data_IF_653686977486
#
_entry.id   IF_653686977486
#
_cell.length_a   1.000
_cell.length_b   1.000
_cell.length_c   1.000
_cell.angle_alpha   90.00
_cell.angle_beta   90.00
_cell.angle_gamma   90.00
#
_symmetry.space_group_name_H-M   'P 1'
#
loop_
_entity.id
_entity.type
_entity.pdbx_description
1 polymer ?
#
# COMPACT_ATOMS: atom_id res chain seq x y z
N UNK A 1 -10.65 -10.92 3.78
CA UNK A 1 -11.66 -10.28 2.59
C UNK A 1 -11.78 -10.23 1.36
N UNK A 2 -10.39 -11.15 0.80
CA UNK A 2 -10.56 -11.58 -0.46
C UNK A 2 -10.85 -12.64 -0.84
N UNK A 3 -10.55 -13.64 -1.94
CA UNK A 3 -10.94 -14.87 -2.68
C UNK A 3 -9.91 -15.85 -1.98
N UNK A 4 -9.88 -17.11 -2.06
CA UNK A 4 -8.69 -18.07 -2.41
C UNK A 4 -7.80 -17.86 -3.28
N UNK A 5 -6.09 -17.64 -2.85
CA UNK A 5 -5.31 -17.34 -3.60
C UNK A 5 -5.15 -15.92 -3.79
N UNK A 6 -5.71 -14.60 -3.45
CA UNK A 6 -5.42 -13.24 -3.40
C UNK A 6 -4.34 -13.21 -2.29
N UNK A 7 -3.70 -12.11 -2.37
CA UNK A 7 -2.47 -11.55 -1.27
C UNK A 7 -2.87 -10.32 -1.02
N UNK A 8 -2.98 -10.19 -0.17
CA UNK A 8 -2.86 -8.53 0.34
C UNK A 8 -1.85 -7.54 -0.08
N UNK A 9 -1.62 -6.14 -0.65
CA UNK A 9 -1.02 -5.26 -0.98
C UNK A 9 -1.63 -3.76 -0.32
N UNK A 10 -0.25 -3.09 0.48
CA UNK A 10 -0.29 -1.89 0.66
C UNK A 10 1.23 -1.07 0.33
N UNK A 11 1.00 0.10 0.26
CA UNK A 11 2.66 1.04 0.47
C UNK A 11 2.33 1.99 1.50
N UNK A 12 3.14 2.40 1.71
CA UNK A 12 3.86 3.65 2.65
C UNK A 12 4.52 4.91 1.79
N UNK A 13 4.48 5.82 1.94
CA UNK A 13 4.91 6.58 1.26
C UNK A 13 5.41 8.00 2.56
N UNK A 14 6.96 8.71 1.54
CA UNK A 14 6.87 9.62 2.75
C UNK A 14 7.75 10.96 1.80
N UNK A 15 7.61 11.92 2.21
CA UNK A 15 8.02 12.98 1.94
C UNK A 15 9.49 13.31 1.33
N UNK A 16 9.90 12.97 0.26
CA UNK A 16 11.59 13.16 -0.15
C UNK A 16 11.70 14.38 -0.45
N UNK A 17 12.92 14.66 0.76
CA UNK A 17 13.50 16.23 0.07
C UNK A 17 14.74 15.62 -0.49
N UNK A 18 14.41 16.42 -1.88
CA UNK A 18 15.77 16.32 -2.99
C UNK A 18 16.61 17.73 -2.53
N UNK A 19 17.55 17.20 -1.86
CA UNK A 19 18.56 17.78 -1.52
C UNK A 19 19.83 17.82 -3.06
N UNK A 20 19.11 18.80 -3.73
CA UNK A 20 20.26 18.80 -4.72
C UNK A 20 19.65 18.89 -6.42
N UNK A 21 18.57 19.61 -6.76
CA UNK A 21 18.86 20.32 -7.99
C UNK A 21 19.79 21.65 -7.61
N UNK A 22 20.62 21.86 -8.15
CA UNK A 22 21.36 22.66 -8.78
C UNK A 22 21.39 22.40 -10.56
N UNK A 23 20.51 23.59 -10.65
CA UNK A 23 20.24 24.18 -12.22
C UNK A 23 18.90 24.97 -12.16
N UNK A 24 19.05 26.32 -12.46
CA UNK A 24 19.34 27.93 -12.68
C UNK A 24 17.14 27.46 -13.05
N UNK A 25 16.76 28.34 -12.21
CA UNK A 25 15.74 29.25 -12.76
C UNK A 25 14.95 29.08 -13.58
N UNK A 26 13.57 29.14 -13.07
CA UNK A 26 12.15 29.98 -12.92
C UNK A 26 11.12 30.36 -12.46
N UNK A 27 10.90 31.31 -11.87
CA UNK A 27 9.38 31.41 -11.27
C UNK A 27 8.77 30.62 -10.70
N UNK A 28 8.21 31.40 -9.36
CA UNK A 28 7.38 30.56 -8.86
C UNK A 28 6.28 29.03 -8.67
N UNK A 29 7.27 28.14 -8.18
CA UNK A 29 7.14 26.67 -8.23
C UNK A 29 6.88 26.22 -7.15
N UNK A 30 5.38 26.38 -6.32
CA UNK A 30 4.78 25.71 -5.72
C UNK A 30 6.01 24.27 -5.66
N UNK A 31 6.74 23.96 -4.28
CA UNK A 31 7.17 23.13 -3.82
C UNK A 31 5.99 22.04 -3.73
N UNK A 32 6.12 21.11 -4.83
CA UNK A 32 5.19 19.91 -4.62
C UNK A 32 6.01 19.00 -3.90
N UNK A 33 5.92 18.58 -2.37
CA UNK A 33 6.67 17.78 -1.75
C UNK A 33 5.91 16.29 -2.60
N UNK A 34 6.92 16.00 -3.34
CA UNK A 34 6.93 14.68 -3.85
C UNK A 34 7.03 13.63 -2.59
N UNK A 35 5.42 12.99 -2.17
CA UNK A 35 5.57 11.50 -1.94
C UNK A 35 5.72 10.54 -2.53
N UNK A 36 7.04 9.83 -2.07
CA UNK A 36 6.92 8.59 -2.21
C UNK A 36 6.95 7.46 -2.33
N UNK A 37 6.09 6.34 -2.46
CA UNK A 37 6.81 5.63 -1.99
C UNK A 37 7.99 4.84 -1.28
N UNK A 38 8.08 4.62 -0.22
CA UNK A 38 9.06 4.16 0.70
C UNK A 38 9.20 2.51 1.05
N UNK A 39 8.08 2.23 1.15
CA UNK A 39 7.59 0.60 2.11
C UNK A 39 6.61 0.08 1.28
N UNK A 40 6.97 -1.22 0.93
CA UNK A 40 5.64 -2.03 0.04
C UNK A 40 5.47 -3.20 1.10
N UNK A 41 4.42 -3.28 1.40
CA UNK A 41 4.20 -4.44 2.19
C UNK A 41 3.13 -5.19 1.18
N UNK A 42 3.73 -6.68 1.63
CA UNK A 42 2.86 -7.96 1.06
C UNK A 42 2.37 -8.76 1.91
N UNK A 43 1.25 -9.76 1.46
CA UNK A 43 1.11 -10.41 2.49
C UNK A 43 0.32 -12.13 2.15
N UNK A 44 0.17 -13.07 2.16
CA UNK A 44 -0.02 -14.40 1.99
C UNK A 44 -0.46 -14.98 3.46
N UNK A 45 -1.69 -15.59 3.11
CA UNK A 45 -1.66 -15.80 4.69
C UNK A 45 -1.63 -15.30 5.76
N UNK A 46 -0.65 -15.95 6.46
CA UNK A 46 0.19 -15.90 7.47
C UNK A 46 1.55 -15.04 7.45
N UNK A 47 2.44 -15.17 6.22
CA UNK A 47 3.49 -14.61 5.78
C UNK A 47 3.01 -13.16 5.35
N UNK A 48 4.41 -12.46 5.89
CA UNK A 48 4.52 -11.13 5.47
C UNK A 48 5.98 -10.81 4.87
N UNK A 49 5.98 -10.24 4.05
CA UNK A 49 7.24 -9.46 3.13
C UNK A 49 6.62 -7.69 3.56
N UNK A 50 7.78 -6.92 4.07
CA UNK A 50 8.18 -5.38 3.95
C UNK A 50 9.52 -5.47 3.25
N UNK A 51 9.45 -4.28 2.50
CA UNK A 51 10.39 -4.32 1.26
C UNK A 51 10.32 -2.74 1.56
N UNK A 52 11.79 -2.22 2.33
CA UNK A 52 11.79 -0.78 1.83
C UNK A 52 12.73 -0.31 0.33
N UNK A 53 11.71 -0.07 0.04
CA UNK A 53 12.29 0.82 -1.54
C UNK A 53 13.18 1.82 -1.46
N UNK A 54 12.44 2.38 -0.08
CA UNK A 54 14.04 3.60 -0.51
C UNK A 54 15.42 2.88 -0.38
N UNK A 55 16.21 2.34 0.36
CA UNK A 55 16.71 1.48 0.43
C UNK A 55 17.60 0.63 0.29
N UNK A 56 16.93 0.00 -1.02
CA UNK A 56 17.13 -1.45 -1.56
C UNK A 56 18.11 -1.09 -2.66
N UNK A 57 19.70 -1.63 -2.38
CA UNK A 57 20.29 -1.20 -3.57
C UNK A 57 19.90 -1.90 -4.63
N UNK A 58 19.04 -2.30 -5.15
CA UNK A 58 18.53 -2.52 -6.10
C UNK A 58 17.03 -3.68 -6.06
N UNK A 59 16.13 -4.08 -6.94
CA UNK A 59 15.08 -4.45 -6.50
C UNK A 59 15.22 -5.66 -7.15
N UNK A 60 14.73 -6.52 -6.38
CA UNK A 60 15.54 -8.23 -6.80
C UNK A 60 14.33 -8.32 -8.41
N UNK A 61 14.59 -9.31 -9.17
CA UNK A 61 13.78 -9.79 -10.04
C UNK A 61 12.46 -10.43 -9.93
N UNK A 62 13.09 -11.12 -8.84
CA UNK A 62 11.71 -12.35 -8.35
C UNK A 62 10.67 -11.30 -8.03
N UNK A 63 10.86 -10.04 -7.12
CA UNK A 63 10.09 -9.37 -6.99
C UNK A 63 8.98 -8.70 -8.24
N UNK A 64 10.02 -8.25 -9.49
CA UNK A 64 9.56 -7.74 -10.52
C UNK A 64 8.29 -8.59 -11.05
N UNK A 65 8.82 -10.31 -11.55
CA UNK A 65 8.46 -10.75 -11.89
C UNK A 65 6.87 -11.89 -10.89
N UNK A 66 7.17 -11.47 -9.62
CA UNK A 66 5.93 -11.35 -8.58
C UNK A 66 4.91 -10.84 -8.87
N UNK A 67 5.09 -9.42 -8.51
CA UNK A 67 4.33 -8.35 -8.51
C UNK A 67 3.35 -8.66 -10.29
N UNK A 68 4.12 -8.18 -11.54
CA UNK A 68 3.77 -8.65 -12.63
C UNK A 68 3.13 -10.57 -13.30
N UNK A 69 2.92 -11.13 -12.32
CA UNK A 69 2.69 -12.28 -12.56
C UNK A 69 0.91 -12.23 -12.64
N UNK A 70 0.16 -12.97 -13.29
CA UNK A 70 -0.93 -12.10 -13.06
C UNK A 70 -2.16 -13.38 -12.70
N UNK A 71 -1.54 -14.46 -12.20
CA UNK A 71 -1.85 -15.50 -11.44
C UNK A 71 -2.08 -14.96 -9.93
N UNK A 72 -1.22 -13.95 -10.13
CA UNK A 72 -1.17 -13.13 -8.59
C UNK A 72 -2.43 -12.00 -8.14
N UNK A 73 -3.17 -12.07 -7.75
CA UNK A 73 -4.15 -11.04 -7.36
C UNK A 73 -4.04 -10.09 -6.07
N UNK A 74 -3.57 -8.97 -6.30
CA UNK A 74 -3.39 -7.68 -5.46
C UNK A 74 -4.35 -7.29 -4.39
N UNK A 75 -4.95 -7.10 -3.20
CA UNK A 75 -6.16 -6.40 -2.79
C UNK A 75 -5.78 -5.57 -1.91
N UNK A 76 -6.47 -4.62 -2.02
CA UNK A 76 -6.29 -3.48 -0.97
C UNK A 76 -7.41 -2.17 -0.86
N UNK A 77 -7.55 -1.19 -0.09
CA UNK A 77 -8.17 0.20 -0.19
C UNK A 77 -7.48 1.13 -0.91
N UNK A 78 -7.80 1.55 -2.12
CA UNK A 78 -7.18 2.02 -2.93
C UNK A 78 -6.18 1.30 -3.96
N UNK A 79 -6.16 0.18 -3.83
CA UNK A 79 -4.80 -0.41 -4.81
C UNK A 79 -4.38 0.02 -5.86
N UNK A 80 -5.52 0.25 -6.66
CA UNK A 80 -5.23 0.96 -7.72
C UNK A 80 -4.28 2.46 -8.07
N UNK A 81 -4.26 3.14 -6.97
CA UNK A 81 -3.54 4.14 -6.72
C UNK A 81 -1.92 4.00 -6.24
N UNK A 82 -2.12 2.66 -5.24
CA UNK A 82 -0.68 2.06 -5.12
C UNK A 82 -0.06 1.50 -6.00
N UNK A 83 -0.85 0.89 -7.01
CA UNK A 83 -0.12 0.51 -8.30
C UNK A 83 0.74 1.11 -9.22
N UNK A 84 -0.22 2.30 -9.48
CA UNK A 84 0.23 3.70 -10.44
C UNK A 84 1.46 4.24 -9.97
N UNK A 85 1.41 4.66 -8.62
CA UNK A 85 2.48 5.11 -7.82
C UNK A 85 3.74 3.89 -7.19
N UNK A 86 3.45 2.73 -7.61
CA UNK A 86 5.05 1.92 -7.75
C UNK A 86 5.57 1.63 -9.09
N UNK A 87 4.91 1.87 -9.98
CA UNK A 87 5.08 1.89 -11.17
C UNK A 87 6.16 3.56 -11.67
N UNK A 88 5.39 4.25 -11.52
CA UNK A 88 5.82 5.97 -11.45
C UNK A 88 7.20 6.10 -10.33
N UNK A 89 7.10 5.74 -9.60
CA UNK A 89 8.11 5.59 -8.38
C UNK A 89 9.19 5.00 -8.57
N UNK A 90 8.98 3.62 -9.10
CA UNK A 90 10.08 2.74 -8.85
C UNK A 90 9.73 1.58 -10.28
N UNK A 91 9.10 2.10 -11.20
CA UNK A 91 9.02 0.70 -12.45
C UNK A 91 8.54 -0.86 -11.93
N UNK A 92 7.69 -0.52 -10.44
CA UNK A 92 7.02 -2.09 -10.14
C UNK A 92 5.77 -2.25 -10.59
N UNK A 93 5.44 -2.82 -11.93
CA UNK A 93 4.20 -3.17 -12.41
C UNK A 93 3.39 -4.07 -12.07
N UNK A 94 2.22 -3.88 -11.30
CA UNK A 94 1.34 -4.69 -10.32
C UNK A 94 0.44 -5.25 -11.63
N UNK A 95 -0.05 -6.32 -12.24
CA UNK A 95 -0.79 -6.30 -13.30
C UNK A 95 -1.66 -6.70 -12.73
N UNK A 96 -2.46 -7.06 -11.99
CA UNK A 96 -3.22 -7.87 -11.35
C UNK A 96 -3.54 -7.12 -9.80
N UNK A 97 -4.82 -6.23 -9.58
CA UNK A 97 -5.62 -5.73 -8.60
C UNK A 97 -7.00 -6.00 -8.61
N UNK A 98 -7.12 -5.98 -7.21
CA UNK A 98 -8.47 -6.26 -6.75
C UNK A 98 -8.79 -5.05 -5.18
N UNK A 99 -9.92 -4.05 -5.99
CA UNK A 99 -9.97 -3.32 -4.67
C UNK A 99 -11.39 -3.36 -4.09
N UNK A 100 -10.74 -3.44 -2.81
CA UNK A 100 -11.78 -3.80 -1.50
C UNK A 100 -13.16 -2.57 -1.37
N UNK A 101 -13.17 -1.73 -2.15
CA UNK A 101 -14.35 -1.12 -1.89
C UNK A 101 -14.97 -1.75 -2.81
N UNK A 102 -14.86 -1.80 -4.49
CA UNK A 102 -15.53 -2.11 -5.63
C UNK A 102 -15.95 -4.08 -5.01
N UNK A 103 -15.21 -4.73 -4.26
CA UNK A 103 -15.26 -5.98 -3.60
C UNK A 103 -16.88 -6.02 -2.76
N UNK A 104 -16.64 -5.20 -1.73
CA UNK A 104 -17.30 -4.79 -1.00
C UNK A 104 -19.06 -4.18 -1.86
N UNK A 105 -19.25 -3.31 -2.89
CA UNK A 105 -19.93 -2.90 -3.23
C UNK A 105 -20.48 -4.20 -4.44
N UNK A 106 -20.41 -4.80 -5.24
CA UNK A 106 -20.06 -5.98 -5.89
C UNK A 106 -20.92 -7.54 -4.29
N UNK A 107 -20.40 -7.56 -3.78
CA UNK A 107 -21.42 -7.78 -1.90
C UNK A 107 -22.54 -7.54 -1.56
N UNK A 108 -22.35 -6.30 -1.98
CA UNK A 108 -23.80 -5.52 -0.91
C UNK A 108 -24.73 -5.48 -2.05
N UNK A 109 -24.96 -5.64 -3.27
CA UNK A 109 -25.64 -6.00 -4.77
C UNK A 109 -26.30 -7.06 -4.60
N UNK A 110 -25.91 -8.44 -4.03
CA UNK A 110 -26.22 -9.76 -3.80
C UNK A 110 -27.08 -10.00 -2.26
N UNK A 111 -26.79 -8.87 -1.44
CA UNK A 111 -27.54 -9.07 0.04
C UNK A 111 -28.66 -8.27 0.10
N UNK A 112 -28.86 -7.10 -0.84
CA UNK A 112 -29.33 -5.06 -0.71
C UNK A 112 -28.50 -4.58 0.15
N UNK A 113 -27.60 -4.80 1.01
CA UNK A 113 -26.78 -4.06 1.54
C UNK A 113 -25.91 -2.82 0.54
N UNK A 114 -26.05 -1.39 1.14
CA UNK A 114 -25.69 -0.37 0.31
C UNK A 114 -24.26 -0.06 0.94
N UNK A 115 -23.02 -0.45 0.31
CA UNK A 115 -22.24 -0.52 1.06
C UNK A 115 -21.23 1.02 0.41
N UNK A 116 -21.51 1.85 1.03
CA UNK A 116 -20.35 3.32 0.64
C UNK A 116 -18.86 3.01 1.03
N UNK A 117 -18.08 4.11 0.51
CA UNK A 117 -16.80 3.92 -0.04
C UNK A 117 -16.07 4.02 1.96
N UNK A 118 -15.17 3.59 1.81
CA UNK A 118 -14.23 3.35 3.10
C UNK A 118 -12.86 3.13 3.41
N UNK A 119 -12.35 3.61 3.89
CA UNK A 119 -11.09 3.40 3.55
C UNK A 119 -10.87 2.54 5.12
N UNK A 120 -9.82 1.60 5.06
CA UNK A 120 -9.84 0.25 5.66
C UNK A 120 -10.59 -0.02 6.79
N UNK A 121 -9.84 1.18 8.00
CA UNK A 121 -10.29 0.91 9.53
C UNK A 121 -11.78 0.48 9.43
N UNK A 122 -12.23 1.35 8.40
CA UNK A 122 -14.18 1.18 8.57
C UNK A 122 -14.71 -0.07 8.07
N UNK A 123 -13.53 -0.31 6.94
CA UNK A 123 -14.21 -2.03 6.18
C UNK A 123 -13.90 -2.94 7.47
N UNK A 124 -12.82 -2.70 8.31
CA UNK A 124 -12.88 -4.19 9.15
C UNK A 124 -13.48 -3.92 10.06
N UNK A 125 -14.37 -2.89 10.45
CA UNK A 125 -15.48 -2.65 11.60
C UNK A 125 -16.81 -3.11 11.03
N UNK A 126 -16.90 -2.98 9.73
CA UNK A 126 -18.05 -2.90 9.60
C UNK A 126 -18.39 -4.55 8.86
N UNK A 127 -17.18 -5.11 7.94
CA UNK A 127 -17.73 -5.85 7.44
C UNK A 127 -16.95 -7.64 8.38
N UNK A 128 -15.87 -7.36 9.28
CA UNK A 128 -15.18 -8.16 9.85
C UNK A 128 -15.60 -8.20 11.41
N UNK A 129 -16.27 -7.17 12.18
CA UNK A 129 -16.97 -6.66 13.22
C UNK A 129 -15.81 -6.63 14.33
N UNK A 130 -14.64 -6.16 13.96
CA UNK A 130 -13.34 -6.19 14.24
C UNK A 130 -13.02 -4.29 14.72
N UNK A 131 -12.02 -4.35 16.00
CA UNK A 131 -11.81 -2.58 15.98
C UNK A 131 -10.13 -2.97 15.49
N UNK A 132 -9.84 -2.36 14.31
CA UNK A 132 -8.72 -1.77 14.09
C UNK A 132 -8.07 -0.81 14.52
N UNK A 133 -7.18 -0.70 15.15
CA UNK A 133 -6.27 0.58 15.44
C UNK A 133 -5.42 1.42 14.36
N UNK A 134 -5.63 2.08 14.56
CA UNK A 134 -4.54 2.98 13.12
C UNK A 134 -3.56 4.76 14.28
N UNK A 135 -2.34 3.92 15.22
CA UNK A 135 -2.32 4.93 15.98
C UNK A 135 -1.34 6.26 15.14
N UNK A 136 -1.78 7.23 14.86
CA UNK A 136 -1.14 8.27 14.38
C UNK A 136 0.23 8.14 14.42
N UNK A 137 0.67 8.35 15.75
CA UNK A 137 2.04 8.34 15.80
C UNK A 137 3.04 7.22 14.82
N UNK A 138 2.06 6.22 14.74
CA UNK A 138 3.53 5.06 13.88
C UNK A 138 3.13 6.05 12.49
N UNK A 139 1.70 5.91 12.14
CA UNK A 139 0.89 6.06 10.38
C UNK A 139 2.00 7.70 10.16
N UNK A 140 2.31 8.23 11.02
CA UNK A 140 3.02 9.63 10.82
C UNK A 140 4.78 9.72 11.29
N UNK A 141 5.27 8.60 11.70
CA UNK A 141 6.78 7.65 12.12
C UNK A 141 7.30 7.92 10.75
N UNK A 142 8.81 8.03 10.98
CA UNK A 142 9.39 8.48 9.88
C UNK A 142 9.85 6.70 9.26
N UNK A 143 8.78 6.82 8.61
CA UNK A 143 8.75 5.13 7.43
C UNK A 143 10.06 5.52 6.51
N UNK A 144 11.17 6.69 6.11
CA UNK A 144 12.02 7.07 5.63
C UNK A 144 12.93 6.56 6.29
N UNK A 145 13.09 5.93 7.53
CA UNK A 145 13.93 5.61 8.12
C UNK A 145 14.54 3.96 7.78
N UNK A 146 15.81 4.21 7.98
CA UNK A 146 16.96 2.67 7.42
C UNK A 146 16.77 1.66 8.02
N UNK A 147 16.01 1.74 9.87
CA UNK A 147 14.90 0.89 9.95
C UNK A 147 13.87 1.44 10.82
N UNK A 148 13.24 0.19 10.14
CA UNK A 148 11.76 0.52 10.90
C UNK A 148 11.69 -0.54 12.29
N UNK A 149 11.09 0.31 13.14
CA UNK A 149 10.76 0.04 14.81
C UNK A 149 9.90 -1.43 14.56
N UNK A 150 9.46 -1.76 15.89
CA UNK A 150 8.61 -2.77 16.35
C UNK A 150 7.27 -2.47 16.02
N UNK A 151 7.11 -0.92 16.32
CA UNK A 151 5.57 -0.74 15.81
C UNK A 151 4.84 -0.27 14.75
N UNK A 152 6.06 0.15 13.77
CA UNK A 152 6.00 -0.13 12.33
C UNK A 152 5.68 -1.00 12.04
N UNK A 153 6.32 -2.23 11.71
CA UNK A 153 6.55 -3.67 11.21
C UNK A 153 4.94 -4.15 11.43
N UNK A 154 4.23 -4.48 13.07
CA UNK A 154 3.64 -4.91 13.32
C UNK A 154 2.33 -3.52 12.75
N UNK A 155 2.39 -2.82 12.50
CA UNK A 155 1.53 -1.51 11.68
C UNK A 155 1.43 -2.42 10.11
N UNK A 156 2.26 -2.23 9.69
CA UNK A 156 2.41 -2.60 8.09
C UNK A 156 1.77 -4.45 8.18
N UNK A 157 1.75 -5.07 8.90
CA UNK A 157 1.81 -6.36 8.94
C UNK A 157 0.41 -6.57 9.24
N UNK A 158 -0.06 -5.94 9.66
CA UNK A 158 -1.71 -6.04 10.36
C UNK A 158 -2.52 -5.29 9.26
N UNK A 159 -1.66 -3.77 8.38
CA UNK A 159 -2.39 -3.10 7.37
C UNK A 159 -2.58 -3.97 6.52
N UNK A 160 -1.25 -5.11 5.60
CA UNK A 160 -1.87 -6.12 4.57
C UNK A 160 -2.67 -6.92 4.70
N UNK A 161 -2.33 -7.52 6.33
CA UNK A 161 -3.43 -8.73 6.87
C UNK A 161 -4.69 -8.66 6.72
N UNK A 162 -5.41 -7.12 7.03
CA UNK A 162 -6.96 -6.97 7.19
C UNK A 162 -7.03 -7.04 5.56
N UNK A 163 -6.42 -6.76 4.81
CA UNK A 163 -6.70 -6.62 3.33
C UNK A 163 -6.91 -7.95 2.55
N UNK A 164 -6.01 -8.60 2.65
CA UNK A 164 -6.43 -10.22 2.92
C UNK A 164 -7.37 -11.06 3.01
#
# INVERSE_FOLDING_TARGET
MCINGSLGLSVFTAPLFTANLSLASTRSGFLTLLLVIVVLQLCVGHHYLIVQLLHADGIPLSLYAFLADPRHVFCGVGVQEDMMKLYDHHGLTVVNTADLNELARLAGEADGTEYNHMGLKKMVAVILGKAMMKPLRVMLSKWDSHNLDFEQVEHAAINTFVSF
#
